data_IF_059533050996
#
_entry.id   IF_059533050996
#
_cell.length_a   1.000
_cell.length_b   1.000
_cell.length_c   1.000
_cell.angle_alpha   90.00
_cell.angle_beta   90.00
_cell.angle_gamma   90.00
#
_symmetry.space_group_name_H-M   'P 1'
#
loop_
_entity.id
_entity.type
_entity.pdbx_description
1 polymer ?
#
# COMPACT_ATOMS: atom_id res chain seq x y z
N UNK A 1 -30.73 13.64 6.30
CA UNK A 1 -29.40 12.80 6.32
C UNK A 1 -28.85 12.73 5.14
N UNK A 2 -29.70 11.69 4.41
CA UNK A 2 -29.02 11.19 2.89
C UNK A 2 -28.23 12.24 2.40
N UNK A 3 -28.51 13.07 2.14
CA UNK A 3 -27.56 14.45 1.35
C UNK A 3 -26.18 14.58 1.61
N UNK A 4 -26.15 14.66 2.97
CA UNK A 4 -24.53 14.30 3.88
C UNK A 4 -23.90 13.35 3.46
N UNK A 5 -24.52 11.97 3.79
CA UNK A 5 -23.79 11.08 3.68
C UNK A 5 -23.49 10.73 2.12
N UNK A 6 -23.89 11.32 0.96
CA UNK A 6 -24.20 11.18 -0.41
C UNK A 6 -23.19 11.59 -0.59
N UNK A 7 -22.78 12.78 -0.07
CA UNK A 7 -21.86 13.62 -0.68
C UNK A 7 -20.30 13.49 0.32
N UNK A 8 -20.49 12.68 1.57
CA UNK A 8 -19.02 12.64 2.20
C UNK A 8 -18.37 11.20 1.66
N UNK A 9 -19.62 10.08 1.53
CA UNK A 9 -19.46 8.86 0.64
C UNK A 9 -18.53 9.03 -0.50
N UNK A 10 -18.99 10.01 -1.41
CA UNK A 10 -18.68 9.73 -3.03
C UNK A 10 -16.74 10.84 -2.54
N UNK A 11 -16.73 11.48 -1.70
CA UNK A 11 -15.60 12.18 -1.33
C UNK A 11 -14.34 11.41 -1.03
N UNK A 12 -15.23 10.26 0.37
CA UNK A 12 -14.19 9.29 0.48
C UNK A 12 -13.82 8.70 -0.46
N UNK A 13 -14.95 7.92 -1.28
CA UNK A 13 -14.75 6.95 -2.13
C UNK A 13 -13.56 7.81 -3.48
N UNK A 14 -14.09 8.55 -3.60
CA UNK A 14 -12.85 9.29 -4.53
C UNK A 14 -11.23 9.58 -3.78
N UNK A 15 -11.47 9.81 -2.44
CA UNK A 15 -10.39 9.91 -2.43
C UNK A 15 -9.29 8.51 -1.63
N UNK A 16 -9.90 7.79 -1.96
CA UNK A 16 -9.25 6.15 -1.60
C UNK A 16 -9.30 5.69 -3.19
N UNK A 17 -9.79 5.87 -4.09
CA UNK A 17 -9.88 5.69 -5.43
C UNK A 17 -8.09 6.35 -6.09
N UNK A 18 -8.03 7.80 -5.96
CA UNK A 18 -6.70 8.22 -5.90
C UNK A 18 -5.47 8.29 -5.24
N UNK A 19 -5.98 7.51 -3.50
CA UNK A 19 -4.98 6.76 -3.25
C UNK A 19 -4.54 5.22 -3.34
N UNK A 20 -5.30 4.23 -4.01
CA UNK A 20 -5.20 3.43 -4.83
C UNK A 20 -4.54 3.25 -6.51
N UNK A 21 -5.07 4.59 -6.76
CA UNK A 21 -4.18 4.61 -7.55
C UNK A 21 -2.96 5.25 -8.21
N UNK A 22 -2.15 5.93 -7.08
CA UNK A 22 -1.06 6.39 -6.81
C UNK A 22 -0.26 5.45 -6.43
N UNK A 23 -0.62 4.36 -5.40
CA UNK A 23 -0.33 3.17 -4.99
C UNK A 23 0.38 2.58 -6.08
N UNK A 24 -0.09 1.84 -7.18
CA UNK A 24 -0.38 1.36 -8.46
C UNK A 24 0.80 2.27 -9.16
N UNK A 25 0.59 3.63 -9.00
CA UNK A 25 1.13 4.09 -10.01
C UNK A 25 2.61 4.20 -9.57
N UNK A 26 2.88 4.62 -8.12
CA UNK A 26 4.40 4.61 -7.42
C UNK A 26 5.30 3.04 -7.69
N UNK A 27 4.32 1.62 -7.34
CA UNK A 27 5.00 0.35 -6.98
C UNK A 27 5.57 0.32 -8.74
N UNK A 28 4.35 0.95 -9.89
CA UNK A 28 5.19 0.38 -10.82
C UNK A 28 6.47 1.87 -11.22
N UNK A 29 6.15 2.52 -10.93
CA UNK A 29 7.54 3.78 -11.22
C UNK A 29 8.41 3.77 -10.09
N UNK A 30 8.38 2.64 -9.30
CA UNK A 30 9.37 3.12 -8.53
C UNK A 30 9.30 3.83 -7.18
N UNK A 31 8.82 4.89 -7.29
CA UNK A 31 8.24 5.57 -6.23
C UNK A 31 7.86 5.85 -4.88
N UNK A 32 8.19 7.20 -4.32
CA UNK A 32 7.50 6.34 -2.84
C UNK A 32 6.17 6.51 -2.63
N UNK A 33 5.58 5.86 -2.59
CA UNK A 33 3.74 5.54 -2.07
C UNK A 33 3.38 6.02 -0.84
N UNK A 34 2.04 6.09 -0.76
CA UNK A 34 1.32 6.98 0.45
C UNK A 34 0.94 5.37 0.56
N UNK A 35 0.95 4.71 1.89
CA UNK A 35 0.97 3.50 2.31
C UNK A 35 -0.07 3.55 3.34
N UNK A 36 -1.04 4.12 3.88
CA UNK A 36 -1.73 3.97 4.64
C UNK A 36 -1.80 1.71 5.44
N UNK A 37 -2.04 1.75 6.44
CA UNK A 37 -1.93 0.39 7.30
C UNK A 37 -3.18 -0.07 6.07
N UNK A 38 -3.05 -1.33 5.13
CA UNK A 38 -3.86 -1.69 4.53
C UNK A 38 -5.37 -2.26 5.17
N UNK A 39 -5.06 -2.56 6.58
CA UNK A 39 -6.76 -2.73 7.53
C UNK A 39 -7.22 -1.65 7.14
N UNK A 40 -6.41 -0.07 7.34
CA UNK A 40 -7.31 0.99 7.15
C UNK A 40 -7.75 1.34 6.10
N UNK A 41 -7.52 0.88 5.28
CA UNK A 41 -8.13 1.29 3.93
C UNK A 41 -9.26 0.61 3.87
N UNK A 42 -9.49 -0.50 4.17
CA UNK A 42 -10.37 -1.70 3.59
C UNK A 42 -11.41 -1.11 4.61
N UNK A 43 -11.05 -0.82 6.41
CA UNK A 43 -12.55 -0.13 6.84
C UNK A 43 -12.88 1.52 6.39
N UNK A 44 -12.31 1.68 5.88
CA UNK A 44 -12.74 3.15 5.01
C UNK A 44 -13.32 3.13 3.87
N UNK A 45 -13.21 1.88 3.25
CA UNK A 45 -13.69 1.58 1.85
C UNK A 45 -15.46 1.03 2.67
N UNK A 46 -15.02 0.43 3.29
CA UNK A 46 -16.48 -0.33 4.26
C UNK A 46 -17.09 0.59 4.60
N UNK A 47 -16.73 1.76 5.15
CA UNK A 47 -17.66 3.06 5.74
C UNK A 47 -18.35 4.14 4.22
N UNK A 48 -17.21 4.04 3.18
CA UNK A 48 -17.65 4.87 2.10
C UNK A 48 -19.18 3.80 1.62
N UNK A 49 -18.77 2.11 1.38
CA UNK A 49 -19.54 1.72 1.00
C UNK A 49 -21.25 1.62 1.38
N UNK A 50 -21.47 1.81 3.27
CA UNK A 50 -22.40 1.38 3.94
C UNK A 50 -22.87 3.22 3.72
N UNK A 51 -22.07 3.86 3.74
CA UNK A 51 -22.71 5.19 3.56
C UNK A 51 -23.06 5.66 2.32
N UNK A 52 -22.23 5.23 1.69
CA UNK A 52 -23.17 4.96 -0.24
C UNK A 52 -24.36 4.59 -0.24
N UNK A 53 -24.47 3.12 0.32
CA UNK A 53 -25.80 2.79 0.71
C UNK A 53 -26.76 3.65 1.14
N UNK A 54 -26.54 4.05 2.19
CA UNK A 54 -27.32 4.99 2.72
C UNK A 54 -27.51 6.41 1.97
N UNK A 55 -27.01 6.63 1.10
CA UNK A 55 -26.84 8.01 0.14
C UNK A 55 -27.96 7.75 -0.69
N UNK A 56 -28.05 6.33 -1.21
CA UNK A 56 -29.33 6.46 -2.66
C UNK A 56 -30.46 6.81 -2.10
N UNK A 57 -31.01 7.03 -1.01
CA UNK A 57 -32.36 7.34 -0.21
C UNK A 57 -32.21 9.06 -0.52
N UNK A 58 -31.40 9.68 -1.19
CA UNK A 58 -30.91 11.14 -1.30
C UNK A 58 -31.68 10.66 -3.15
N UNK A 59 -32.75 11.38 -2.90
CA UNK A 59 -33.82 11.77 -4.40
C UNK A 59 -33.59 13.23 -4.58
N UNK A 60 -32.93 14.12 -3.98
CA UNK A 60 -32.80 15.25 -4.33
C UNK A 60 -32.71 16.17 -5.46
N UNK A 61 -31.58 15.17 -6.46
CA UNK A 61 -31.45 15.81 -7.47
C UNK A 61 -30.84 14.70 -8.63
N UNK A 62 -30.96 14.37 -9.82
CA UNK A 62 -30.32 13.64 -10.34
C UNK A 62 -28.86 13.55 -10.09
N UNK A 63 -28.16 14.75 -10.17
CA UNK A 63 -26.22 14.48 -9.65
C UNK A 63 -26.14 13.52 -8.07
N UNK A 64 -27.07 14.09 -7.30
CA UNK A 64 -27.06 12.97 -6.22
C UNK A 64 -27.22 11.65 -6.47
N UNK A 65 -28.00 11.29 -7.60
CA UNK A 65 -28.48 10.03 -7.61
C UNK A 65 -27.45 9.16 -8.29
N UNK A 66 -26.70 10.12 -9.42
CA UNK A 66 -25.62 9.57 -10.24
C UNK A 66 -24.38 8.98 -8.91
N UNK A 67 -23.76 10.26 -7.81
CA UNK A 67 -22.89 10.01 -6.82
C UNK A 67 -22.71 8.99 -6.11
N UNK A 68 -24.13 8.43 -5.92
CA UNK A 68 -24.35 6.99 -4.64
C UNK A 68 -24.44 6.15 -5.73
N UNK A 69 -25.02 6.01 -6.85
CA UNK A 69 -24.61 4.62 -7.82
C UNK A 69 -23.14 4.62 -7.90
N UNK A 70 -22.55 5.62 -8.12
CA UNK A 70 -20.92 5.53 -8.57
C UNK A 70 -20.16 5.27 -7.20
N UNK A 71 -20.42 5.97 -6.40
CA UNK A 71 -19.91 5.45 -4.85
C UNK A 71 -19.98 4.02 -4.47
N UNK A 72 -21.22 3.47 -4.47
CA UNK A 72 -21.29 1.89 -4.51
C UNK A 72 -20.77 0.72 -5.34
N UNK A 73 -20.61 1.27 -6.51
CA UNK A 73 -20.19 0.52 -7.56
C UNK A 73 -18.81 0.47 -7.36
N UNK A 74 -18.28 1.46 -7.13
CA UNK A 74 -16.41 1.43 -7.07
C UNK A 74 -15.79 1.01 -5.48
N UNK A 75 -16.49 1.37 -4.66
CA UNK A 75 -16.17 1.42 -3.23
C UNK A 75 -16.53 -0.33 -3.08
N UNK A 76 -17.90 -1.31 -3.82
CA UNK A 76 -17.42 -2.63 -3.36
C UNK A 76 -16.20 -3.67 -3.98
N UNK A 77 -15.59 -3.56 -5.60
CA UNK A 77 -14.62 -3.98 -6.06
C UNK A 77 -13.57 -3.82 -4.98
N UNK A 78 -13.39 -2.16 -4.63
CA UNK A 78 -12.66 -1.56 -3.82
C UNK A 78 -12.04 -2.46 -2.33
N UNK A 79 -13.66 -2.72 -1.51
CA UNK A 79 -13.44 -2.96 -0.11
C UNK A 79 -13.06 -4.73 -0.59
N UNK A 80 -13.25 -5.41 -1.48
CA UNK A 80 -12.60 -6.46 -1.78
C UNK A 80 -11.39 -6.70 -2.04
N UNK A 81 -11.06 -5.61 -2.85
CA UNK A 81 -9.29 -5.38 -3.21
C UNK A 81 -8.65 -5.31 -2.02
N UNK A 82 -8.90 -4.24 -1.04
CA UNK A 82 -8.71 -3.92 0.14
C UNK A 82 -8.53 -5.45 1.23
N UNK A 83 -9.93 -6.25 0.74
CA UNK A 83 -9.87 -7.38 1.75
C UNK A 83 -8.64 -8.30 1.70
N UNK A 84 -8.73 -8.43 0.38
CA UNK A 84 -7.56 -9.66 -0.51
C UNK A 84 -5.95 -9.32 -0.15
N UNK A 85 -6.04 -7.33 0.28
CA UNK A 85 -4.49 -7.04 0.27
C UNK A 85 -4.27 -7.23 1.90
N UNK A 86 -5.67 -7.00 2.69
CA UNK A 86 -5.20 -7.94 4.18
C UNK A 86 -5.11 -9.17 4.14
N UNK A 87 -5.49 -10.02 3.48
CA UNK A 87 -4.79 -10.99 3.96
C UNK A 87 -3.69 -11.37 3.13
N UNK A 88 -3.39 -11.04 2.12
CA UNK A 88 -1.90 -10.84 1.95
C UNK A 88 -1.04 -10.62 2.75
N UNK A 89 -1.15 -9.59 2.89
CA UNK A 89 -0.73 -8.81 4.35
C UNK A 89 -0.15 -9.68 5.32
N UNK A 90 -1.16 -10.37 6.14
CA UNK A 90 -1.24 -11.29 6.86
C UNK A 90 -0.85 -12.73 7.27
N UNK A 91 -1.11 -13.46 5.81
CA UNK A 91 -0.67 -14.46 5.38
C UNK A 91 0.69 -14.98 4.80
N UNK A 92 0.37 -14.16 3.80
CA UNK A 92 1.68 -14.01 2.91
C UNK A 92 3.11 -13.39 2.68
N UNK A 93 3.04 -12.64 4.17
CA UNK A 93 4.08 -11.52 4.10
C UNK A 93 4.11 -11.78 5.86
N UNK A 94 6.03 -11.88 6.05
CA UNK A 94 6.43 -12.35 7.15
C UNK A 94 7.48 -11.37 6.91
N UNK A 95 7.86 -10.87 8.97
CA UNK A 95 8.60 -10.21 8.93
C UNK A 95 9.60 -10.73 8.98
N UNK A 96 11.14 -10.08 8.71
CA UNK A 96 12.37 -11.17 8.99
C UNK A 96 12.92 -9.71 9.88
N UNK A 97 13.42 -8.72 9.30
CA UNK A 97 13.97 -7.83 10.35
C UNK A 97 14.12 -6.76 9.87
N UNK A 98 14.26 -5.40 10.93
CA UNK A 98 14.63 -3.91 10.45
C UNK A 98 15.78 -3.46 10.57
N UNK A 99 16.65 -2.63 10.00
CA UNK A 99 17.68 -1.96 9.98
C UNK A 99 17.76 -0.90 9.85
N UNK A 100 18.91 -0.32 10.62
CA UNK A 100 19.41 1.57 10.57
C UNK A 100 20.25 2.03 10.56
N UNK A 101 19.84 2.88 9.16
CA UNK A 101 21.05 3.47 9.13
C UNK A 101 22.44 3.81 10.49
N UNK A 102 24.05 3.85 10.36
CA UNK A 102 24.81 4.33 11.14
C UNK A 102 24.52 5.72 11.91
N UNK A 103 23.42 6.28 11.56
CA UNK A 103 22.74 8.09 11.96
C UNK A 103 21.48 7.79 12.11
N UNK A 104 21.07 6.44 12.29
CA UNK A 104 19.71 6.34 12.77
C UNK A 104 18.22 7.28 12.23
N UNK A 105 19.19 7.57 10.12
CA UNK A 105 17.85 8.64 9.81
C UNK A 105 17.12 7.71 8.42
N UNK A 106 17.66 6.26 8.40
CA UNK A 106 17.15 5.49 7.58
C UNK A 106 16.72 4.07 8.10
N UNK A 107 15.28 3.64 8.25
CA UNK A 107 14.71 2.57 8.64
C UNK A 107 14.37 1.50 7.27
N UNK A 108 14.57 0.73 7.20
CA UNK A 108 14.59 -0.41 6.44
C UNK A 108 13.67 -1.64 6.85
N UNK A 109 12.66 -1.82 6.79
CA UNK A 109 11.80 -3.57 6.75
C UNK A 109 12.25 -4.11 5.84
N UNK A 110 12.55 -5.36 6.17
CA UNK A 110 12.97 -6.68 5.27
C UNK A 110 11.44 -7.66 5.41
N UNK A 111 10.87 -8.11 4.68
CA UNK A 111 9.89 -9.24 4.99
C UNK A 111 10.01 -10.55 3.71
N UNK A 112 9.84 -11.60 4.23
CA UNK A 112 9.41 -12.41 3.11
C UNK A 112 8.08 -12.25 2.70
N UNK A 113 8.03 -13.05 1.23
CA UNK A 113 6.84 -12.78 0.60
C UNK A 113 6.57 -13.95 -0.08
N UNK A 114 5.62 -15.21 0.60
CA UNK A 114 4.95 -16.65 0.14
C UNK A 114 3.68 -16.27 -0.84
N UNK A 115 3.90 -16.40 -2.52
CA UNK A 115 2.77 -16.59 -3.25
C UNK A 115 2.06 -17.97 -3.04
N UNK A 116 2.94 -19.07 -2.37
CA UNK A 116 1.82 -19.91 -1.85
C UNK A 116 2.64 -21.25 -2.70
N UNK A 117 1.96 -22.14 -3.01
CA UNK A 117 2.94 -23.45 -3.55
C UNK A 117 3.09 -23.61 -4.57
N UNK A 118 2.90 -22.86 -5.34
CA UNK A 118 3.13 -22.60 -6.96
C UNK A 118 4.37 -21.90 -7.20
N UNK A 119 4.93 -20.71 -6.22
CA UNK A 119 5.42 -20.13 -6.77
C UNK A 119 7.09 -19.97 -5.56
N UNK A 120 7.98 -19.03 -5.91
CA UNK A 120 8.89 -19.45 -4.80
C UNK A 120 9.06 -18.37 -4.05
N UNK A 121 9.38 -18.22 -2.37
CA UNK A 121 9.52 -17.32 -1.55
C UNK A 121 10.68 -15.97 -2.02
N UNK A 122 10.08 -14.97 -2.27
CA UNK A 122 10.37 -13.52 -2.36
C UNK A 122 11.17 -12.92 -1.40
N UNK A 123 12.35 -12.06 -0.88
CA UNK A 123 12.80 -11.08 0.05
C UNK A 123 12.22 -9.45 -0.57
N UNK A 124 11.78 -8.65 0.07
CA UNK A 124 11.47 -7.35 0.02
C UNK A 124 11.79 -6.33 1.03
N UNK A 125 12.56 -5.22 0.47
CA UNK A 125 13.27 -4.22 1.49
C UNK A 125 12.24 -3.06 1.59
N UNK A 126 11.91 -2.53 2.32
CA UNK A 126 10.97 -1.24 2.31
C UNK A 126 12.08 0.23 2.96
N UNK A 127 12.17 0.77 2.24
CA UNK A 127 12.46 2.20 3.18
C UNK A 127 11.21 3.05 3.74
N UNK A 128 11.08 3.01 5.25
CA UNK A 128 10.23 3.75 5.68
C UNK A 128 10.73 5.36 5.79
N UNK A 129 9.57 6.16 5.40
CA UNK A 129 9.20 7.59 5.03
C UNK A 129 8.76 8.56 5.96
N UNK A 130 8.37 9.09 6.43
CA UNK A 130 7.41 10.31 7.74
C UNK A 130 5.76 9.74 7.36
N UNK A 131 5.15 9.23 8.43
CA UNK A 131 4.17 9.09 8.27
C UNK A 131 3.56 8.12 7.72
N UNK A 132 2.94 7.55 6.14
CA UNK A 132 2.89 6.72 6.05
C UNK A 132 3.37 6.81 4.36
N UNK A 133 4.61 7.20 3.88
CA UNK A 133 5.51 7.16 2.95
C UNK A 133 6.14 5.55 3.15
N UNK A 134 6.32 5.31 2.09
CA UNK A 134 7.00 4.24 1.67
C UNK A 134 7.62 3.84 0.59
N UNK A 135 8.56 3.03 0.08
CA UNK A 135 9.37 2.99 -0.97
C UNK A 135 10.15 1.73 -0.96
N UNK A 136 9.94 1.03 -1.77
CA UNK A 136 10.54 -0.28 -2.13
C UNK A 136 11.79 -0.29 -2.96
N UNK A 137 12.63 -0.51 -1.71
CA UNK A 137 14.03 -0.68 -2.55
C UNK A 137 14.70 -2.07 -3.15
N UNK A 138 14.01 -2.53 -2.38
CA UNK A 138 14.46 -4.37 -3.12
C UNK A 138 13.92 -5.19 -3.27
N UNK A 139 13.66 -5.98 -4.19
CA UNK A 139 13.39 -7.57 -4.63
C UNK A 139 13.82 -8.43 -5.05
N UNK A 140 13.97 -10.05 -4.50
CA UNK A 140 14.86 -10.74 -5.23
C UNK A 140 14.09 -12.40 -5.17
N UNK A 141 13.68 -12.53 -6.25
CA UNK A 141 12.92 -13.54 -6.21
C UNK A 141 13.65 -14.64 -7.24
N UNK A 142 14.76 -16.34 -6.32
CA UNK A 142 13.88 -16.92 -5.68
C UNK A 142 15.04 -16.65 -4.00
N UNK A 143 14.34 -15.63 -3.16
CA UNK A 143 14.89 -16.00 -2.61
C UNK A 143 14.29 -15.79 -1.04
N UNK A 144 15.26 -16.47 -0.20
CA UNK A 144 15.04 -16.96 1.66
C UNK A 144 14.98 -16.08 3.02
N UNK A 145 16.44 -14.98 2.51
CA UNK A 145 17.23 -14.86 3.38
C UNK A 145 17.31 -13.65 3.21
N UNK A 146 17.73 -12.90 3.84
CA UNK A 146 18.62 -11.27 4.16
C UNK A 146 20.09 -11.05 4.49
N UNK A 147 20.57 -10.79 3.81
CA UNK A 147 22.18 -10.46 5.08
C UNK A 147 22.07 -8.92 4.33
N UNK A 148 22.37 -8.27 5.14
CA UNK A 148 22.78 -6.62 5.21
C UNK A 148 23.56 -6.27 6.17
N UNK A 149 24.41 -5.00 5.14
CA UNK A 149 25.50 -4.40 5.97
C UNK A 149 25.31 -3.07 5.37
N UNK A 150 25.72 -2.38 6.27
CA UNK A 150 25.95 -0.90 6.08
C UNK A 150 27.56 -0.25 5.68
N UNK A 151 27.49 -0.07 4.44
CA UNK A 151 28.63 0.87 4.25
C UNK A 151 29.11 1.89 4.89
N UNK A 152 28.09 2.86 4.42
CA UNK A 152 28.05 3.90 5.21
C UNK A 152 26.57 4.52 5.72
N UNK A 153 26.94 5.72 5.80
CA UNK A 153 25.16 6.01 6.26
C UNK A 153 23.82 6.77 5.17
N UNK A 154 24.24 6.28 4.00
CA UNK A 154 23.37 5.82 2.60
C UNK A 154 23.57 4.85 1.77
N UNK A 155 24.97 4.04 1.68
CA UNK A 155 24.96 2.80 1.04
C UNK A 155 24.75 1.25 1.67
N UNK A 156 24.00 0.80 1.32
CA UNK A 156 23.77 0.15 1.88
C UNK A 156 23.86 -1.50 0.80
N UNK A 157 24.47 -2.77 2.00
CA UNK A 157 24.81 -4.04 0.84
C UNK A 157 23.89 -5.03 1.43
N UNK A 158 22.63 -5.47 0.34
CA UNK A 158 21.57 -6.39 0.67
C UNK A 158 22.32 -7.98 -0.19
N UNK A 159 22.19 -8.99 0.65
CA UNK A 159 22.97 -9.96 -0.47
C UNK A 159 23.63 -9.95 -1.48
N UNK A 160 24.98 -9.46 -0.95
CA UNK A 160 26.07 -8.92 -2.25
C UNK A 160 25.41 -7.74 -3.08
N UNK A 161 24.77 -7.16 -3.06
CA UNK A 161 23.73 -5.96 -3.77
C UNK A 161 23.94 -4.98 -3.28
N UNK A 162 25.21 -3.93 -3.67
CA UNK A 162 25.42 -2.43 -3.40
C UNK A 162 24.09 -1.47 -3.65
N UNK A 163 23.76 -0.37 -2.95
CA UNK A 163 22.52 0.21 -3.40
C UNK A 163 23.03 1.53 -2.93
N UNK A 164 22.76 3.19 -3.04
CA UNK A 164 22.51 4.16 -2.78
C UNK A 164 21.58 4.80 -2.78
N UNK A 165 21.30 4.72 -1.59
CA UNK A 165 19.54 5.69 -1.02
C UNK A 165 19.99 6.85 -0.88
N UNK A 166 20.56 7.88 -1.62
CA UNK A 166 20.79 9.30 -2.12
C UNK A 166 20.55 9.13 -3.07
N UNK A 167 21.24 8.60 -3.83
CA UNK A 167 20.72 8.27 -5.46
C UNK A 167 19.64 7.60 -5.80
N UNK A 168 18.81 7.35 -5.06
CA UNK A 168 17.50 6.90 -5.15
C UNK A 168 17.66 5.06 -5.99
N UNK A 169 18.49 4.96 -5.67
CA UNK A 169 18.92 3.15 -6.47
C UNK A 169 18.09 2.43 -5.84
N UNK A 170 17.69 1.29 -6.65
CA UNK A 170 17.02 0.01 -6.20
C UNK A 170 17.61 -1.10 -7.21
N UNK A 171 17.33 -2.16 -6.04
CA UNK A 171 17.05 -3.54 -7.12
C UNK A 171 15.97 -4.39 -7.09
N UNK A 172 15.90 -5.13 -7.86
CA UNK A 172 14.46 -5.90 -8.21
C UNK A 172 15.31 -7.35 -9.49
N UNK A 173 15.03 -8.14 -9.19
CA UNK A 173 15.58 -9.51 -9.63
C UNK A 173 14.36 -10.74 -9.63
#
# INVERSE_FOLDING_TARGET
MGRKYNLWSFILCLLLLVLSLQSVYASYNRTWQVAPPVLTLWLLTVIAFVTGIIGLKDKSSRPARWRSWLTVLIAFPLSVIFLLGVAVNTFAREPIETVQSPDSKITIDFYTLNGGAATSISVEGIVNGPLWFKKRIYYEEPMHKVDVEWDNNHIIIINNHTLDLDKGETFLD
#
